data_IF_557079935298
#
_entry.id   IF_557079935298
#
_cell.length_a   1.000
_cell.length_b   1.000
_cell.length_c   1.000
_cell.angle_alpha   90.00
_cell.angle_beta   90.00
_cell.angle_gamma   90.00
#
_symmetry.space_group_name_H-M   'P 1'
#
loop_
_entity.id
_entity.type
_entity.pdbx_description
1 polymer ?
#
# COMPACT_ATOMS: atom_id res chain seq x y z
N UNK A 1 24.12 2.29 -4.84
CA UNK A 1 23.73 2.77 -6.67
C UNK A 1 24.77 4.24 -6.75
N UNK A 2 25.07 3.85 -7.42
CA UNK A 2 25.61 5.90 -8.83
C UNK A 2 25.34 5.73 -9.89
N UNK A 3 24.28 7.06 -9.85
CA UNK A 3 23.78 7.34 -11.20
C UNK A 3 24.85 9.04 -11.42
N UNK A 4 25.35 8.85 -13.02
CA UNK A 4 25.77 9.77 -13.59
C UNK A 4 24.68 9.87 -15.01
N UNK A 5 24.08 10.90 -15.13
CA UNK A 5 23.52 11.34 -16.33
C UNK A 5 23.99 12.69 -17.36
N UNK A 6 24.04 12.51 -18.56
CA UNK A 6 24.45 13.37 -19.32
C UNK A 6 23.77 15.24 -19.01
N UNK A 7 22.46 14.81 -18.80
CA UNK A 7 22.01 16.56 -18.21
C UNK A 7 22.11 16.37 -16.67
N UNK A 8 23.75 16.47 -16.23
CA UNK A 8 24.16 16.39 -14.98
C UNK A 8 23.53 16.02 -13.61
N UNK A 9 22.78 14.88 -13.49
CA UNK A 9 22.35 14.32 -12.50
C UNK A 9 23.63 13.53 -11.99
N UNK A 10 24.14 13.43 -10.65
CA UNK A 10 25.75 12.85 -10.14
C UNK A 10 25.49 12.73 -8.49
N UNK A 11 24.95 11.23 -8.47
CA UNK A 11 24.76 10.99 -7.55
C UNK A 11 24.83 9.28 -6.83
N UNK A 12 25.21 9.60 -5.75
CA UNK A 12 25.64 7.75 -4.99
C UNK A 12 25.22 7.66 -3.82
N UNK A 13 24.18 6.31 -3.70
CA UNK A 13 23.77 6.17 -1.95
C UNK A 13 22.40 4.69 -2.36
N UNK A 14 21.97 4.65 -1.26
CA UNK A 14 21.02 3.55 -1.68
C UNK A 14 19.54 3.98 -2.13
N UNK A 15 19.15 3.02 -2.66
CA UNK A 15 17.64 2.52 -3.39
C UNK A 15 17.18 1.36 -2.94
N UNK A 16 16.00 1.20 -3.09
CA UNK A 16 14.81 0.29 -3.21
C UNK A 16 14.55 -0.62 -3.99
N UNK A 17 14.62 -1.77 -4.11
CA UNK A 17 14.12 -2.60 -5.27
C UNK A 17 13.20 -2.35 -6.33
N UNK A 18 13.64 -1.59 -7.22
CA UNK A 18 12.36 -1.25 -8.20
C UNK A 18 12.38 0.39 -8.50
N UNK A 19 13.38 0.39 -7.40
CA UNK A 19 13.16 2.65 -7.73
C UNK A 19 13.85 2.94 -8.49
N UNK A 20 13.61 3.91 -9.43
CA UNK A 20 14.67 4.16 -10.33
C UNK A 20 15.60 5.73 -9.88
N UNK A 21 15.86 5.35 -8.48
CA UNK A 21 16.67 7.23 -7.87
C UNK A 21 16.85 6.73 -6.55
N UNK A 22 18.08 7.58 -6.53
CA UNK A 22 18.74 7.30 -4.83
C UNK A 22 18.15 7.75 -3.55
N UNK A 23 17.29 7.06 -2.97
CA UNK A 23 16.36 7.12 -1.85
C UNK A 23 17.51 7.89 -0.46
N UNK A 24 18.55 7.49 0.00
CA UNK A 24 19.29 8.19 0.26
C UNK A 24 20.58 8.34 0.50
N UNK A 25 21.51 8.92 0.07
CA UNK A 25 22.83 9.40 -0.43
C UNK A 25 23.16 10.72 -0.07
N UNK A 26 24.14 11.25 -1.47
CA UNK A 26 24.89 12.32 -1.58
C UNK A 26 25.06 13.14 -3.18
N UNK A 27 25.59 14.16 -3.02
CA UNK A 27 26.15 14.74 -4.32
C UNK A 27 27.40 15.63 -4.08
N UNK A 28 28.44 16.44 -4.44
CA UNK A 28 29.19 16.60 -4.49
C UNK A 28 28.61 18.56 -3.27
N UNK A 29 27.34 18.60 -3.14
CA UNK A 29 27.10 19.59 -2.83
C UNK A 29 26.34 19.50 -1.04
N UNK A 30 25.36 18.27 -1.43
CA UNK A 30 24.47 17.71 0.09
C UNK A 30 24.82 16.45 0.04
N UNK A 31 24.11 16.10 1.19
CA UNK A 31 23.66 14.85 1.85
C UNK A 31 21.81 14.56 2.19
N UNK A 32 21.63 13.98 1.83
CA UNK A 32 20.19 13.52 2.56
C UNK A 32 19.87 12.03 3.13
N UNK A 33 18.66 12.40 3.76
CA UNK A 33 18.30 10.88 4.55
C UNK A 33 17.23 10.61 5.16
N UNK A 34 16.59 9.52 5.27
CA UNK A 34 15.41 9.71 6.08
C UNK A 34 15.44 8.49 7.22
N UNK A 35 14.97 9.18 8.29
CA UNK A 35 14.17 8.08 9.28
C UNK A 35 13.38 7.93 9.67
N UNK A 36 12.62 7.01 10.44
CA UNK A 36 11.01 7.26 11.45
C UNK A 36 10.76 7.79 11.84
N UNK A 37 9.62 8.59 11.39
CA UNK A 37 9.35 9.99 11.94
C UNK A 37 8.04 9.74 13.00
N UNK A 38 7.40 7.95 13.12
CA UNK A 38 6.56 7.65 14.00
C UNK A 38 5.37 8.79 13.91
N UNK A 39 5.11 9.09 12.81
CA UNK A 39 3.84 10.15 12.98
C UNK A 39 2.80 8.90 12.04
N UNK A 40 1.16 9.73 13.10
CA UNK A 40 0.30 8.35 11.96
C UNK A 40 0.01 8.79 10.81
N UNK A 41 0.11 8.13 10.08
CA UNK A 41 -0.11 7.90 8.81
C UNK A 41 -1.67 6.99 8.00
N UNK A 42 -2.42 6.66 8.84
CA UNK A 42 -3.70 5.96 8.58
C UNK A 42 -4.36 5.56 9.85
N UNK A 43 -5.84 5.91 9.10
CA UNK A 43 -6.90 5.78 9.96
C UNK A 43 -7.71 4.51 10.25
N UNK A 44 -7.65 4.04 11.23
CA UNK A 44 -8.54 3.17 11.86
C UNK A 44 -10.10 2.90 11.91
N UNK A 45 -10.56 2.40 11.47
CA UNK A 45 -12.21 2.30 12.00
C UNK A 45 -13.14 1.11 12.53
N UNK A 46 -13.85 0.98 13.17
CA UNK A 46 -14.83 -0.48 13.55
C UNK A 46 -15.71 -0.38 12.90
N UNK A 47 -15.74 -1.27 12.02
CA UNK A 47 -17.21 -1.41 10.83
C UNK A 47 -18.34 -2.09 11.91
N UNK A 48 -19.22 -1.77 11.57
CA UNK A 48 -20.47 -2.17 12.41
C UNK A 48 -20.99 -3.47 11.10
N UNK A 49 -20.70 -4.63 11.29
CA UNK A 49 -21.17 -5.46 10.31
C UNK A 49 -22.52 -5.80 10.68
N UNK A 50 -23.47 -5.92 9.61
CA UNK A 50 -25.39 -6.23 9.77
C UNK A 50 -25.25 -7.91 10.13
N UNK A 51 -26.06 -7.97 11.52
CA UNK A 51 -25.90 -9.30 12.26
C UNK A 51 -27.08 -10.25 11.41
N UNK A 52 -27.62 -9.76 10.66
CA UNK A 52 -28.49 -11.28 9.43
C UNK A 52 -28.37 -11.06 8.31
N UNK A 53 -27.83 -10.06 7.68
CA UNK A 53 -27.25 -9.76 6.34
C UNK A 53 -25.83 -9.48 5.92
N UNK A 54 -24.83 -10.72 6.04
CA UNK A 54 -23.37 -10.92 6.02
C UNK A 54 -23.25 -10.38 4.46
N UNK A 55 -22.45 -9.67 4.52
CA UNK A 55 -21.71 -8.64 4.03
C UNK A 55 -21.98 -7.36 3.42
N UNK A 56 -22.56 -6.71 4.69
CA UNK A 56 -23.61 -5.92 4.80
C UNK A 56 -22.71 -5.27 5.78
N UNK A 57 -22.58 -3.59 6.12
CA UNK A 57 -21.95 -2.89 6.84
C UNK A 57 -22.63 -1.58 7.59
N UNK A 58 -22.66 -0.83 8.36
CA UNK A 58 -23.30 0.57 8.67
C UNK A 58 -22.55 1.98 8.37
N UNK A 59 -23.17 2.49 7.60
CA UNK A 59 -22.73 3.59 7.45
C UNK A 59 -23.00 4.77 7.32
N UNK A 60 -23.00 5.95 8.15
CA UNK A 60 -23.84 7.40 8.16
C UNK A 60 -25.43 6.23 8.24
N UNK A 61 -25.66 5.69 9.49
CA UNK A 61 -27.01 5.09 9.61
C UNK A 61 -27.30 4.31 8.53
N UNK A 62 -27.39 4.10 7.61
CA UNK A 62 -27.44 3.09 6.93
C UNK A 62 -26.50 2.10 6.51
N UNK A 63 -26.99 0.94 5.88
CA UNK A 63 -26.29 -0.41 6.10
C UNK A 63 -26.23 -0.09 4.24
N UNK A 64 -25.06 -0.60 3.63
CA UNK A 64 -24.36 -0.65 2.69
C UNK A 64 -24.15 -2.16 2.31
N UNK A 65 -23.95 -2.77 1.20
CA UNK A 65 -23.30 -4.05 0.81
C UNK A 65 -21.56 -3.56 1.15
N UNK A 66 -20.83 -4.58 1.09
CA UNK A 66 -19.03 -4.51 1.06
C UNK A 66 -18.85 -4.43 -0.64
N UNK A 67 -18.30 -3.65 -1.01
CA UNK A 67 -17.78 -4.72 -2.54
C UNK A 67 -16.76 -6.11 -2.00
N UNK A 68 -16.86 -7.43 -2.87
CA UNK A 68 -16.22 -8.38 -2.76
C UNK A 68 -15.21 -8.61 -3.49
N UNK A 69 -13.88 -8.63 -2.90
CA UNK A 69 -13.12 -8.49 -4.23
C UNK A 69 -12.52 -10.33 -3.81
N UNK A 70 -12.49 -10.36 -5.11
CA UNK A 70 -12.64 -11.86 -5.52
C UNK A 70 -11.03 -12.24 -5.98
N UNK A 71 -9.89 -13.01 -5.07
CA UNK A 71 -9.18 -13.23 -5.95
C UNK A 71 -8.37 -15.26 -6.08
N UNK A 72 -8.05 -15.46 -7.14
CA UNK A 72 -7.88 -17.06 -7.42
C UNK A 72 -5.98 -16.85 -6.99
N UNK A 73 -5.81 -17.84 -6.62
CA UNK A 73 -4.65 -18.27 -5.83
C UNK A 73 -3.76 -19.31 -6.72
N UNK A 74 -2.96 -19.67 -7.69
CA UNK A 74 -2.86 -20.50 -8.14
C UNK A 74 -1.16 -21.46 -7.68
N UNK A 75 -1.21 -22.71 -7.27
CA UNK A 75 -0.24 -23.41 -6.83
C UNK A 75 0.46 -23.85 -7.90
N UNK A 76 2.02 -24.02 -7.51
CA UNK A 76 2.68 -24.42 -8.73
C UNK A 76 2.82 -25.78 -9.18
N UNK A 77 1.70 -26.59 -8.33
CA UNK A 77 1.20 -27.88 -8.63
C UNK A 77 0.13 -27.73 -9.45
N UNK A 78 -0.30 -26.79 -9.50
CA UNK A 78 -1.56 -26.53 -10.44
C UNK A 78 -3.21 -26.18 -10.09
N UNK A 79 -3.28 -26.68 -8.66
CA UNK A 79 -3.79 -26.22 -7.96
C UNK A 79 -4.37 -25.20 -7.68
N UNK A 80 -5.55 -24.37 -7.51
CA UNK A 80 -6.26 -22.72 -7.20
C UNK A 80 -7.26 -23.08 -6.11
N UNK A 81 -7.35 -22.25 -5.42
CA UNK A 81 -8.29 -21.47 -4.61
C UNK A 81 -8.48 -20.09 -5.04
N UNK A 82 -9.86 -20.49 -4.52
CA UNK A 82 -10.71 -18.85 -4.63
C UNK A 82 -10.91 -18.13 -3.19
N UNK A 83 -10.48 -16.88 -3.16
CA UNK A 83 -10.11 -16.30 -1.66
C UNK A 83 -11.60 -15.17 -2.33
N UNK A 84 -12.13 -14.99 -1.01
CA UNK A 84 -13.31 -13.55 -1.14
C UNK A 84 -13.13 -12.90 0.09
N UNK A 85 -12.56 -11.70 -0.33
CA UNK A 85 -12.63 -10.63 1.15
C UNK A 85 -13.56 -9.59 0.55
N UNK A 86 -14.10 -8.96 1.90
CA UNK A 86 -15.04 -7.77 1.69
C UNK A 86 -13.73 -6.58 1.80
N UNK A 87 -14.29 -5.82 1.32
CA UNK A 87 -13.56 -4.08 0.88
C UNK A 87 -13.78 -3.51 2.61
N UNK A 88 -12.91 -3.03 3.50
CA UNK A 88 -13.06 -2.07 4.07
C UNK A 88 -13.72 -0.74 3.80
N UNK A 89 -14.44 -0.28 4.68
CA UNK A 89 -15.31 1.21 4.28
C UNK A 89 -13.87 2.34 3.91
N UNK A 90 -12.49 2.00 3.91
CA UNK A 90 -11.24 3.44 3.86
C UNK A 90 -11.55 3.78 2.69
N UNK A 91 -12.32 3.18 1.96
CA UNK A 91 -12.05 3.52 -0.26
C UNK A 91 -13.31 4.79 0.43
N UNK A 92 -14.03 5.44 1.00
CA UNK A 92 -15.19 6.04 1.02
C UNK A 92 -15.17 7.33 2.03
N UNK A 93 -13.78 7.26 2.55
CA UNK A 93 -13.33 9.09 3.65
C UNK A 93 -12.52 9.61 3.11
#
# INVERSE_FOLDING_TARGET
MHIRSADGLHVSGFSQPGLPYVLVGHNEQIAWGATLSYVDCEDFFLERLHPHHPGYYEFRGQWQAAQVITETLVYVDGRAIRSRSPSPIMDRW
#
